data_IF_025403343368
#
_entry.id   IF_025403343368
#
_cell.length_a   1.000
_cell.length_b   1.000
_cell.length_c   1.000
_cell.angle_alpha   90.00
_cell.angle_beta   90.00
_cell.angle_gamma   90.00
#
_symmetry.space_group_name_H-M   'P 1'
#
loop_
_entity.id
_entity.type
_entity.pdbx_description
1 polymer ?
#
# COMPACT_ATOMS: atom_id res chain seq x y z
N UNK A 1 -16.85 4.31 10.35
CA UNK A 1 -16.62 2.65 10.13
C UNK A 1 -15.74 1.69 10.82
N UNK A 2 -13.77 2.20 10.54
CA UNK A 2 -13.23 1.41 11.22
C UNK A 2 -13.16 1.52 12.86
N UNK A 3 -13.55 2.58 13.34
CA UNK A 3 -13.72 2.82 14.80
C UNK A 3 -15.15 2.90 15.61
N UNK A 4 -15.85 2.46 14.83
CA UNK A 4 -17.15 2.12 14.29
C UNK A 4 -17.38 0.63 15.46
N UNK A 5 -16.23 -0.06 14.42
CA UNK A 5 -16.50 -1.55 14.54
C UNK A 5 -14.77 -2.05 15.94
N UNK A 6 -14.69 -0.91 16.52
CA UNK A 6 -13.55 -0.98 17.56
C UNK A 6 -12.05 -1.25 16.77
N UNK A 7 -11.60 -0.78 15.98
CA UNK A 7 -10.91 -1.05 14.76
C UNK A 7 -9.60 -0.07 15.12
N UNK A 8 -8.58 -0.23 16.19
CA UNK A 8 -7.77 0.89 16.48
C UNK A 8 -7.10 1.49 15.29
N UNK A 9 -7.37 2.39 14.42
CA UNK A 9 -6.80 3.30 13.44
C UNK A 9 -5.85 4.37 13.53
N UNK A 10 -4.67 4.83 12.60
CA UNK A 10 -3.89 5.98 12.61
C UNK A 10 -3.84 6.34 11.25
N UNK A 11 -4.09 7.53 11.12
CA UNK A 11 -3.97 7.85 9.43
C UNK A 11 -2.78 8.85 9.58
N UNK A 12 -2.08 8.72 8.03
CA UNK A 12 -0.40 8.86 7.84
C UNK A 12 -0.57 10.01 6.60
N UNK A 13 -0.07 10.79 6.83
CA UNK A 13 0.39 11.68 5.42
C UNK A 13 1.41 11.54 5.36
N UNK A 14 2.33 11.23 4.03
CA UNK A 14 3.71 10.93 4.39
C UNK A 14 4.00 11.86 3.12
N UNK A 15 4.93 13.05 3.34
CA UNK A 15 5.22 14.37 1.91
C UNK A 15 6.78 13.60 2.02
N UNK A 16 7.24 14.36 0.87
CA UNK A 16 8.82 13.94 0.03
C UNK A 16 9.44 12.84 0.34
N UNK A 17 8.71 12.08 -0.68
CA UNK A 17 9.58 10.83 -0.73
C UNK A 17 9.78 10.46 -2.21
N UNK A 18 11.29 10.29 -2.94
CA UNK A 18 11.59 10.10 -4.25
C UNK A 18 10.36 9.45 -5.36
N UNK A 19 9.63 8.59 -4.71
CA UNK A 19 8.79 6.87 -4.93
C UNK A 19 7.72 7.69 -4.26
N UNK A 20 6.51 7.07 -4.38
CA UNK A 20 5.02 6.34 -3.76
C UNK A 20 5.79 5.04 -3.38
N UNK A 21 6.53 4.09 -4.27
CA UNK A 21 6.63 2.58 -3.63
C UNK A 21 8.06 3.14 -2.67
N UNK A 22 8.59 3.41 -2.60
CA UNK A 22 9.90 3.90 -1.90
C UNK A 22 9.34 4.21 -0.10
N UNK A 23 8.04 5.37 -0.79
CA UNK A 23 7.67 5.91 0.81
C UNK A 23 6.52 5.05 1.50
N UNK A 24 6.35 4.16 1.08
CA UNK A 24 5.35 3.02 1.50
C UNK A 24 5.98 1.53 1.80
N UNK A 25 7.46 1.26 1.16
CA UNK A 25 8.42 0.30 2.13
C UNK A 25 8.77 0.96 3.12
N UNK A 26 9.34 1.76 3.05
CA UNK A 26 10.34 2.50 4.06
C UNK A 26 9.47 2.90 5.54
N UNK A 27 8.36 3.22 5.13
CA UNK A 27 7.34 3.89 6.34
C UNK A 27 6.78 2.30 6.70
N UNK A 28 6.38 1.50 6.03
CA UNK A 28 6.33 -0.24 6.49
C UNK A 28 7.10 -0.86 7.60
N UNK A 29 8.69 -0.57 7.04
CA UNK A 29 9.60 -1.16 7.60
C UNK A 29 10.24 -0.21 9.32
N UNK A 30 9.81 0.92 9.22
CA UNK A 30 10.09 1.85 10.17
C UNK A 30 8.66 1.65 11.29
N UNK A 31 7.90 1.65 10.61
CA UNK A 31 6.70 1.31 11.43
C UNK A 31 6.45 -0.24 12.02
N UNK A 32 7.62 -1.17 11.88
CA UNK A 32 7.10 -2.59 11.90
C UNK A 32 5.89 -3.31 11.63
N UNK A 33 5.65 -2.70 10.59
CA UNK A 33 4.25 -3.69 9.74
C UNK A 33 4.31 -4.69 9.30
N UNK A 34 3.82 -5.87 9.62
CA UNK A 34 3.72 -7.25 9.26
C UNK A 34 2.66 -7.52 7.93
N UNK A 35 2.06 -6.45 7.51
CA UNK A 35 0.88 -6.75 6.26
C UNK A 35 0.75 -5.63 5.09
N UNK A 36 1.09 -4.78 4.42
CA UNK A 36 0.51 -3.98 3.74
C UNK A 36 -0.53 -4.67 2.67
N UNK A 37 -1.55 -3.76 2.84
CA UNK A 37 -2.36 -3.93 2.21
C UNK A 37 -3.17 -2.76 1.10
N UNK A 38 -3.04 -3.04 -0.24
CA UNK A 38 -3.33 -2.08 -1.07
C UNK A 38 -4.20 -2.72 -2.51
N UNK A 39 -4.97 -1.68 -3.39
CA UNK A 39 -5.64 -1.92 -4.15
C UNK A 39 -4.87 -2.02 -5.37
N UNK A 40 -5.76 -2.45 -6.55
CA UNK A 40 -4.94 -2.54 -7.38
C UNK A 40 -5.71 -1.51 -9.11
N UNK A 41 -6.41 -0.46 -8.56
CA UNK A 41 -7.51 0.46 -9.02
C UNK A 41 -6.27 1.44 -9.82
N UNK A 42 -5.60 1.05 -11.05
CA UNK A 42 -5.51 2.30 -11.86
C UNK A 42 -6.66 3.38 -12.55
N UNK A 43 -6.32 5.08 -12.95
CA UNK A 43 -7.54 5.70 -13.71
C UNK A 43 -7.09 5.48 -14.90
N UNK A 44 -6.79 4.44 -15.37
CA UNK A 44 -6.72 3.99 -17.03
C UNK A 44 -6.82 2.47 -16.96
N UNK A 45 -8.35 2.59 -17.74
CA UNK A 45 -9.44 1.78 -18.51
C UNK A 45 -8.63 0.55 -19.11
N UNK A 46 -7.69 -0.26 -18.78
CA UNK A 46 -7.06 -1.50 -18.93
C UNK A 46 -8.19 -2.80 -18.50
N UNK A 47 -8.74 -3.47 -19.44
CA UNK A 47 -9.66 -4.32 -18.94
C UNK A 47 -8.86 -5.96 -18.88
N UNK A 48 -7.64 -5.88 -18.00
CA UNK A 48 -7.04 -7.16 -17.69
C UNK A 48 -6.80 -6.94 -16.36
N UNK A 49 -6.30 -8.01 -15.76
CA UNK A 49 -5.72 -8.24 -14.64
C UNK A 49 -4.63 -6.97 -14.10
N UNK A 50 -4.26 -6.15 -14.24
CA UNK A 50 -3.11 -5.37 -14.27
C UNK A 50 -3.34 -5.28 -12.39
N UNK A 51 -1.58 -5.41 -12.11
CA UNK A 51 -0.84 -5.26 -10.60
C UNK A 51 -1.51 -3.35 -10.07
N UNK A 52 -1.37 -2.81 -11.60
CA UNK A 52 -1.16 -1.21 -11.46
C UNK A 52 0.59 -0.79 -10.61
N UNK A 53 1.30 0.04 -11.08
CA UNK A 53 2.44 0.38 -10.89
C UNK A 53 3.18 0.33 -9.50
N UNK A 54 1.98 1.09 -8.56
CA UNK A 54 2.64 1.04 -7.54
C UNK A 54 2.41 -0.57 -6.40
N UNK A 55 1.48 -1.00 -6.95
CA UNK A 55 1.42 -2.34 -5.96
C UNK A 55 1.97 -3.21 -6.53
N UNK A 56 2.62 -3.35 -7.69
CA UNK A 56 3.85 -4.04 -8.41
C UNK A 56 5.34 -3.63 -7.46
N UNK A 57 5.37 -2.41 -7.43
CA UNK A 57 6.39 -1.68 -7.04
C UNK A 57 6.40 -2.22 -5.43
N UNK A 58 5.35 -1.97 -4.85
CA UNK A 58 5.46 -2.38 -3.31
C UNK A 58 5.47 -4.11 -2.89
N UNK A 59 5.01 -4.96 -4.19
CA UNK A 59 5.20 -6.46 -4.21
C UNK A 59 6.60 -6.89 -4.06
N UNK A 60 7.52 -5.98 -4.79
CA UNK A 60 8.61 -6.35 -5.25
C UNK A 60 9.96 -5.57 -4.40
N UNK A 61 9.41 -4.67 -3.54
CA UNK A 61 10.42 -4.28 -2.47
C UNK A 61 9.85 -4.11 -1.14
N UNK A 62 8.61 -4.37 -0.95
CA UNK A 62 8.18 -4.65 0.72
C UNK A 62 8.92 -5.68 1.18
N UNK A 63 9.66 -5.45 2.48
CA UNK A 63 10.30 -6.44 3.80
C UNK A 63 9.46 -7.09 4.05
N UNK A 64 7.79 -6.76 3.91
CA UNK A 64 6.57 -7.73 4.66
C UNK A 64 5.51 -8.42 4.06
N UNK A 65 4.94 -9.03 4.18
CA UNK A 65 3.57 -9.84 3.19
C UNK A 65 2.95 -8.47 2.81
N UNK A 66 2.77 -8.35 1.53
CA UNK A 66 1.70 -7.54 1.01
C UNK A 66 0.30 -8.71 -0.18
N UNK A 67 -0.78 -7.88 0.26
CA UNK A 67 -1.77 -8.49 0.25
C UNK A 67 -2.89 -7.07 -0.89
N UNK A 68 -2.59 -7.65 -2.25
CA UNK A 68 -3.42 -7.17 -3.38
C UNK A 68 -4.81 -7.63 -3.38
N UNK A 69 -5.76 -6.47 -3.08
CA UNK A 69 -7.65 -6.59 -3.06
C UNK A 69 -7.50 -6.13 -4.65
N UNK A 70 -8.81 -6.32 -4.92
CA UNK A 70 -9.60 -5.77 -6.42
C UNK A 70 -10.90 -5.24 -6.31
#
# INVERSE_FOLDING_TARGET
MAREAGVGCRGEVLEKAPSVVEAITEFSSKSGVDLIVTGTRGLSGFKKVVLGSVASGVVSHASCAVLVVK
#
